data_IF_391699182399
#
_entry.id   IF_391699182399
#
_cell.length_a   1.000
_cell.length_b   1.000
_cell.length_c   1.000
_cell.angle_alpha   90.00
_cell.angle_beta   90.00
_cell.angle_gamma   90.00
#
_symmetry.space_group_name_H-M   'P 1'
#
loop_
_entity.id
_entity.type
_entity.pdbx_description
1 polymer ?
#
# COMPACT_ATOMS: atom_id res chain seq x y z
N UNK A 1 -43.32 -35.71 -25.34
CA UNK A 1 -43.82 -34.41 -25.20
C UNK A 1 -42.53 -34.23 -23.73
N UNK A 2 -42.94 -35.31 -22.58
CA UNK A 2 -42.79 -35.07 -21.57
C UNK A 2 -40.88 -35.46 -21.45
N UNK A 3 -40.31 -35.86 -21.82
CA UNK A 3 -38.98 -36.08 -21.97
C UNK A 3 -37.74 -35.36 -22.10
N UNK A 4 -38.50 -34.28 -23.10
CA UNK A 4 -37.73 -32.91 -23.77
C UNK A 4 -38.22 -31.46 -22.29
N UNK A 5 -39.20 -31.48 -22.03
CA UNK A 5 -39.25 -30.87 -20.27
C UNK A 5 -38.59 -31.17 -19.43
N UNK A 6 -38.09 -32.01 -18.90
CA UNK A 6 -37.06 -32.68 -17.72
C UNK A 6 -35.79 -32.11 -18.06
N UNK A 7 -35.05 -32.77 -19.74
CA UNK A 7 -33.94 -32.30 -19.71
C UNK A 7 -33.81 -30.84 -19.71
N UNK A 8 -34.62 -29.78 -20.04
CA UNK A 8 -34.39 -28.85 -19.97
C UNK A 8 -34.54 -28.21 -18.54
N UNK A 9 -35.52 -28.79 -17.94
CA UNK A 9 -35.45 -27.89 -16.07
C UNK A 9 -33.96 -28.54 -15.67
N UNK A 10 -33.67 -29.71 -16.05
CA UNK A 10 -31.76 -30.10 -15.01
C UNK A 10 -30.91 -29.54 -15.81
N UNK A 11 -31.07 -28.98 -17.21
CA UNK A 11 -29.47 -27.76 -17.61
C UNK A 11 -29.87 -26.74 -16.82
N UNK A 12 -31.28 -26.04 -16.77
CA UNK A 12 -31.34 -24.57 -15.82
C UNK A 12 -30.99 -24.67 -14.22
N UNK A 13 -31.04 -25.84 -13.91
CA UNK A 13 -30.68 -26.09 -12.58
C UNK A 13 -29.23 -25.58 -12.62
N UNK A 14 -28.72 -26.96 -13.17
CA UNK A 14 -26.56 -26.89 -13.40
C UNK A 14 -25.86 -25.52 -13.74
N UNK A 15 -26.96 -24.53 -14.83
CA UNK A 15 -26.30 -23.56 -14.97
C UNK A 15 -26.89 -22.36 -14.17
N UNK A 16 -27.62 -22.46 -13.35
CA UNK A 16 -27.92 -21.62 -12.53
C UNK A 16 -27.07 -21.53 -11.06
N UNK A 17 -26.90 -23.14 -10.80
CA UNK A 17 -26.14 -23.50 -9.40
C UNK A 17 -24.17 -23.35 -10.16
N UNK A 18 -24.15 -23.21 -11.42
CA UNK A 18 -22.10 -23.23 -11.67
C UNK A 18 -22.38 -21.44 -11.55
N UNK A 19 -23.28 -20.72 -11.99
CA UNK A 19 -23.12 -19.11 -11.95
C UNK A 19 -22.68 -18.64 -10.50
N UNK A 20 -23.68 -19.34 -9.58
CA UNK A 20 -23.98 -18.80 -8.30
C UNK A 20 -22.26 -18.81 -7.70
N UNK A 21 -21.71 -20.29 -8.07
CA UNK A 21 -20.39 -20.77 -7.36
C UNK A 21 -19.60 -19.81 -8.11
N UNK A 22 -18.91 -19.56 -9.10
CA UNK A 22 -18.35 -18.21 -9.49
C UNK A 22 -18.44 -17.19 -9.43
N UNK A 23 -19.69 -16.62 -9.09
CA UNK A 23 -19.39 -15.47 -8.41
C UNK A 23 -19.20 -15.23 -6.73
N UNK A 24 -19.27 -16.31 -6.27
CA UNK A 24 -18.62 -16.48 -4.75
C UNK A 24 -17.38 -16.79 -4.87
N UNK A 25 -16.37 -16.96 -5.42
CA UNK A 25 -14.91 -17.04 -5.42
C UNK A 25 -14.76 -15.63 -6.16
N UNK A 26 -14.96 -14.86 -6.95
CA UNK A 26 -14.67 -14.00 -7.20
C UNK A 26 -14.62 -12.29 -6.45
N UNK A 27 -15.52 -12.77 -5.23
CA UNK A 27 -16.08 -11.31 -4.76
C UNK A 27 -15.11 -11.85 -3.25
N UNK A 28 -14.80 -13.20 -2.99
CA UNK A 28 -13.67 -13.43 -2.03
C UNK A 28 -12.23 -13.18 -2.58
N UNK A 29 -12.25 -13.68 -3.97
CA UNK A 29 -10.45 -12.76 -4.44
C UNK A 29 -10.37 -11.37 -3.59
N UNK A 30 -11.92 -10.47 -4.35
CA UNK A 30 -11.57 -9.10 -4.04
C UNK A 30 -11.03 -8.89 -2.93
N UNK A 31 -12.09 -9.27 -1.97
CA UNK A 31 -11.63 -9.39 -0.59
C UNK A 31 -10.62 -10.04 0.32
N UNK A 32 -9.95 -10.51 -0.58
CA UNK A 32 -8.66 -10.91 0.17
C UNK A 32 -7.33 -9.86 -0.40
N UNK A 33 -7.90 -9.37 -1.89
CA UNK A 33 -6.31 -8.21 -2.42
C UNK A 33 -6.84 -6.98 -1.51
N UNK A 34 -8.25 -6.81 -1.26
CA UNK A 34 -8.49 -5.65 -0.13
C UNK A 34 -7.77 -5.75 1.19
N UNK A 35 -8.17 -6.38 1.92
CA UNK A 35 -7.26 -6.99 3.13
C UNK A 35 -5.30 -6.59 3.13
N UNK A 36 -5.36 -7.19 1.98
CA UNK A 36 -3.38 -7.81 1.78
C UNK A 36 -3.59 -5.61 1.24
N UNK A 37 -4.13 -5.17 0.21
CA UNK A 37 -3.41 -3.96 -0.13
C UNK A 37 -3.43 -3.59 1.31
N UNK A 38 -4.86 -3.05 2.02
CA UNK A 38 -4.74 -2.49 3.39
C UNK A 38 -3.84 -2.54 4.21
N UNK A 39 -3.43 -3.81 4.60
CA UNK A 39 -1.79 -4.58 5.40
C UNK A 39 -0.92 -3.31 5.00
N UNK A 40 -0.79 -3.33 3.62
CA UNK A 40 0.45 -2.87 2.85
C UNK A 40 0.47 -1.90 2.44
N UNK A 41 -0.63 -0.63 2.51
CA UNK A 41 -0.48 0.97 2.57
C UNK A 41 -0.66 1.22 4.35
N UNK A 42 -1.14 0.62 4.94
CA UNK A 42 -1.69 1.28 6.61
C UNK A 42 0.47 0.89 6.51
N UNK A 43 0.82 -0.42 6.22
CA UNK A 43 2.39 -0.19 6.85
C UNK A 43 3.18 0.64 5.97
N UNK A 44 3.12 0.97 4.77
CA UNK A 44 4.05 2.34 4.54
C UNK A 44 3.68 3.44 4.99
N UNK A 45 1.86 4.01 5.15
CA UNK A 45 1.66 4.74 6.62
C UNK A 45 2.41 4.95 7.58
N UNK A 46 2.57 3.88 8.38
CA UNK A 46 3.41 4.20 9.55
C UNK A 46 4.80 4.32 9.39
N UNK A 47 5.12 3.25 8.49
CA UNK A 47 6.43 3.71 8.30
C UNK A 47 7.04 5.35 8.09
N UNK A 48 6.58 5.87 6.98
CA UNK A 48 6.59 7.29 6.37
C UNK A 48 5.91 8.06 7.90
N UNK A 49 5.09 7.54 8.69
CA UNK A 49 5.09 8.54 10.32
C UNK A 49 6.38 8.61 11.04
N UNK A 50 6.81 7.24 11.22
CA UNK A 50 7.91 6.61 11.92
C UNK A 50 8.61 8.16 11.34
N UNK A 51 8.97 7.75 9.99
CA UNK A 51 10.52 9.16 9.23
C UNK A 51 10.20 10.25 10.13
N UNK A 52 9.05 10.25 9.82
CA UNK A 52 7.92 11.97 10.20
C UNK A 52 8.57 12.27 11.19
N UNK A 53 8.39 11.78 12.43
CA UNK A 53 8.22 11.79 13.71
C UNK A 53 10.33 11.72 14.53
N UNK A 54 11.10 11.01 13.38
CA UNK A 54 12.04 11.48 13.17
C UNK A 54 12.74 12.71 13.34
N UNK A 55 12.45 13.63 11.61
CA UNK A 55 13.00 14.63 11.03
C UNK A 55 13.85 15.45 11.59
N UNK A 56 13.21 15.99 12.97
CA UNK A 56 13.96 16.82 14.16
C UNK A 56 15.88 16.10 14.49
N UNK A 57 15.28 14.87 14.58
CA UNK A 57 16.76 13.90 15.00
C UNK A 57 17.39 14.15 13.92
N UNK A 58 17.05 13.48 12.32
CA UNK A 58 17.64 13.26 11.57
C UNK A 58 18.21 14.72 11.22
N UNK A 59 17.42 15.64 11.12
CA UNK A 59 17.91 17.32 10.76
C UNK A 59 18.60 17.72 11.91
N UNK A 60 19.09 17.54 13.01
CA UNK A 60 19.83 17.89 13.82
C UNK A 60 21.65 18.10 13.71
N UNK A 61 21.83 19.05 13.28
CA UNK A 61 23.32 19.30 12.68
C UNK A 61 24.28 18.54 13.59
N UNK A 62 23.89 18.76 15.24
CA UNK A 62 24.89 18.57 16.62
C UNK A 62 24.76 16.87 16.79
N UNK A 63 24.27 16.21 16.49
CA UNK A 63 24.24 15.08 16.73
C UNK A 63 24.43 13.84 15.18
N UNK A 64 25.87 13.37 15.28
CA UNK A 64 26.39 12.49 14.31
C UNK A 64 25.67 11.39 14.60
N UNK A 65 25.33 10.51 15.27
CA UNK A 65 24.63 9.42 15.37
C UNK A 65 23.03 9.19 16.15
N UNK A 66 22.66 9.21 15.01
CA UNK A 66 21.01 8.90 15.31
C UNK A 66 19.91 7.72 15.91
N UNK A 67 20.77 6.74 15.92
CA UNK A 67 20.65 5.46 16.22
C UNK A 67 19.03 4.96 15.80
N UNK A 68 19.16 5.41 14.83
CA UNK A 68 18.04 5.06 13.60
C UNK A 68 18.15 3.79 12.21
N UNK A 69 18.45 3.03 12.45
CA UNK A 69 18.99 1.88 11.93
C UNK A 69 17.69 0.78 11.47
N UNK A 70 17.80 0.63 10.07
CA UNK A 70 16.39 -0.12 9.34
C UNK A 70 16.43 -1.32 10.62
N UNK A 71 16.59 -1.83 11.48
CA UNK A 71 16.04 -2.66 12.39
C UNK A 71 15.26 -2.16 13.12
N UNK A 72 15.47 -0.69 14.13
CA UNK A 72 14.91 0.36 14.73
C UNK A 72 13.41 0.62 14.22
N UNK A 73 14.12 1.36 12.85
CA UNK A 73 13.08 1.64 12.04
C UNK A 73 12.03 0.80 11.57
N UNK A 74 12.45 -0.52 11.42
CA UNK A 74 11.30 -1.60 10.95
C UNK A 74 10.61 -1.79 12.23
N UNK A 75 10.69 -2.17 13.34
CA UNK A 75 10.46 -2.27 14.73
C UNK A 75 9.27 -1.59 14.85
N UNK A 76 9.74 -0.24 14.86
CA UNK A 76 8.77 0.54 15.68
C UNK A 76 7.68 1.19 14.01
N UNK A 77 8.10 0.97 13.08
CA UNK A 77 6.94 0.65 12.27
C UNK A 77 5.73 0.14 11.78
N UNK A 78 5.77 -1.46 12.30
CA UNK A 78 5.22 -2.43 12.97
C UNK A 78 4.86 -2.42 13.91
N UNK A 79 5.25 -1.69 14.99
CA UNK A 79 4.59 -1.32 15.83
C UNK A 79 3.27 -0.71 15.91
N UNK A 80 3.47 0.91 15.05
CA UNK A 80 2.70 1.92 14.98
C UNK A 80 1.92 1.07 14.02
N UNK A 81 1.77 0.40 13.06
CA UNK A 81 0.87 -0.43 12.22
C UNK A 81 0.12 -0.98 13.62
N UNK A 82 0.71 -1.92 14.10
CA UNK A 82 -0.20 -2.76 15.08
C UNK A 82 -1.17 -1.64 16.08
N UNK A 83 -0.36 -0.69 16.47
CA UNK A 83 -1.55 0.17 17.10
C UNK A 83 -2.47 0.92 16.28
N UNK A 84 -1.99 1.14 14.94
CA UNK A 84 -3.03 2.17 14.58
C UNK A 84 -4.37 1.60 13.76
N UNK A 85 -3.82 -0.31 13.43
CA UNK A 85 -4.79 -0.98 13.09
C UNK A 85 -5.67 -1.87 14.02
N UNK A 86 -5.07 -2.22 14.83
CA UNK A 86 -6.05 -2.96 16.26
C UNK A 86 -5.03 -4.34 15.88
N UNK A 87 -4.03 -4.52 14.75
CA UNK A 87 -4.08 -6.26 14.18
C UNK A 87 -2.16 -6.06 14.38
N UNK A 88 -2.23 -7.57 13.90
CA UNK A 88 -0.36 -7.76 14.19
C UNK A 88 -0.49 -7.90 12.51
N UNK A 89 1.15 -7.25 12.10
CA UNK A 89 1.31 -7.24 10.53
C UNK A 89 1.01 -8.69 10.01
N UNK A 90 1.95 -9.93 10.60
CA UNK A 90 1.94 -10.96 10.40
C UNK A 90 1.18 -11.66 11.13
N UNK A 91 0.25 -12.25 10.57
CA UNK A 91 -0.88 -13.59 11.52
C UNK A 91 -0.95 -14.85 11.09
N UNK A 92 -1.12 -15.86 11.62
CA UNK A 92 -1.04 -17.27 11.07
C UNK A 92 -1.36 -17.81 9.92
N UNK A 93 -3.22 -16.99 10.54
CA UNK A 93 -3.77 -17.32 9.06
C UNK A 93 -3.73 -16.10 8.54
N UNK A 94 -2.34 -15.54 7.53
CA UNK A 94 -2.15 -14.95 6.42
C UNK A 94 -1.87 -16.03 5.44
N UNK A 95 -1.94 -16.11 4.02
CA UNK A 95 -2.14 -17.01 3.15
C UNK A 95 -0.51 -16.33 2.54
N UNK A 96 0.12 -17.29 2.29
CA UNK A 96 1.24 -17.40 2.05
C UNK A 96 2.46 -16.58 0.85
N UNK A 97 1.05 -16.14 -0.12
CA UNK A 97 1.77 -14.64 -1.01
C UNK A 97 1.65 -13.59 -0.25
N UNK A 98 0.52 -13.09 0.77
CA UNK A 98 0.60 -11.81 1.54
C UNK A 98 1.63 -11.88 2.42
N UNK A 99 1.78 -12.85 3.01
CA UNK A 99 2.87 -12.85 4.56
C UNK A 99 4.29 -12.87 3.55
N UNK A 100 4.56 -13.21 2.15
CA UNK A 100 5.53 -12.78 1.26
C UNK A 100 5.98 -11.35 0.97
N UNK A 101 4.59 -11.17 0.66
CA UNK A 101 4.31 -9.29 0.23
C UNK A 101 4.83 -8.41 1.32
N UNK A 102 4.37 -8.75 2.81
CA UNK A 102 4.50 -7.78 3.77
C UNK A 102 6.18 -7.87 3.70
N UNK A 103 6.65 -8.84 4.17
CA UNK A 103 7.57 -9.19 4.62
C UNK A 103 8.48 -8.48 3.69
N UNK A 104 8.20 -8.70 2.38
CA UNK A 104 9.45 -7.99 1.20
C UNK A 104 9.39 -6.57 1.54
N UNK A 105 7.84 -5.96 2.04
CA UNK A 105 7.96 -4.69 2.21
C UNK A 105 8.55 -4.30 3.29
N UNK A 106 8.60 -4.95 4.48
CA UNK A 106 8.94 -4.40 5.66
C UNK A 106 10.86 -4.73 5.02
N UNK A 107 11.44 -5.47 4.79
CA UNK A 107 13.06 -5.87 4.10
C UNK A 107 13.32 -4.59 3.36
N UNK A 108 12.32 -3.98 2.20
CA UNK A 108 12.83 -2.90 1.39
C UNK A 108 12.73 -1.84 2.40
N UNK A 109 12.16 -1.41 3.48
CA UNK A 109 12.34 -0.34 4.30
C UNK A 109 13.39 -0.49 4.93
N UNK A 110 13.81 -1.49 5.49
CA UNK A 110 15.20 -1.63 6.19
C UNK A 110 16.21 -1.13 5.39
N UNK A 111 16.02 -2.02 4.33
CA UNK A 111 17.08 -1.27 3.10
C UNK A 111 17.61 0.02 2.97
N UNK A 112 16.47 0.61 3.09
CA UNK A 112 16.45 1.83 2.93
C UNK A 112 16.90 2.52 3.68
N UNK A 113 16.68 2.27 4.57
CA UNK A 113 17.54 3.16 5.87
C UNK A 113 18.79 2.95 6.06
N UNK A 114 18.94 1.32 6.06
CA UNK A 114 20.19 1.29 6.25
C UNK A 114 21.49 1.77 5.16
N UNK A 115 21.24 1.56 3.46
CA UNK A 115 21.26 2.39 3.01
C UNK A 115 21.56 4.06 2.87
N UNK A 116 20.85 4.53 3.93
CA UNK A 116 20.47 6.35 4.25
C UNK A 116 21.55 6.59 5.33
N UNK A 117 22.46 5.77 5.59
CA UNK A 117 22.76 6.23 6.92
C UNK A 117 24.16 7.43 6.54
N UNK A 118 24.48 7.22 6.06
CA UNK A 118 25.29 8.60 5.81
C UNK A 118 25.08 9.72 5.82
N UNK A 119 23.46 9.65 5.39
CA UNK A 119 22.52 10.79 5.04
C UNK A 119 21.94 11.42 5.93
N UNK A 120 21.55 10.09 7.44
CA UNK A 120 20.96 10.51 8.46
C UNK A 120 21.98 11.04 8.97
N UNK A 121 23.17 10.31 9.53
CA UNK A 121 24.13 10.78 10.51
C UNK A 121 25.15 11.74 10.20
N UNK A 122 25.21 12.35 9.14
CA UNK A 122 25.90 13.35 8.09
C UNK A 122 26.20 14.51 9.36
N UNK A 123 26.98 14.72 10.11
CA UNK A 123 27.64 16.06 11.08
C UNK A 123 27.31 17.58 10.42
N UNK A 124 27.13 18.14 11.30
CA UNK A 124 27.36 19.61 10.54
C UNK A 124 26.23 20.44 9.92
N UNK A 125 25.19 19.70 9.16
CA UNK A 125 24.33 19.75 8.10
C UNK A 125 23.12 19.62 9.06
N UNK A 126 21.82 21.16 8.53
CA UNK A 126 20.54 20.66 9.03
C UNK A 126 19.21 19.80 8.43
N UNK A 127 19.31 20.50 7.06
CA UNK A 127 18.16 19.51 6.41
C UNK A 127 19.28 18.43 5.64
N UNK A 128 18.87 17.15 5.54
CA UNK A 128 19.49 16.00 5.18
C UNK A 128 19.05 15.26 3.54
N UNK A 129 17.87 16.01 3.01
CA UNK A 129 17.18 15.54 1.99
C UNK A 129 16.90 14.00 1.87
N UNK A 130 16.97 13.14 3.13
CA UNK A 130 16.26 12.25 3.55
C UNK A 130 14.44 12.54 4.17
N UNK A 131 13.59 13.08 3.45
CA UNK A 131 12.27 13.32 3.89
C UNK A 131 11.06 11.88 3.47
N UNK A 132 10.36 11.96 4.41
CA UNK A 132 9.31 10.74 3.91
C UNK A 132 8.78 10.27 2.67
N UNK A 133 8.84 11.31 1.69
CA UNK A 133 8.59 11.50 0.27
C UNK A 133 9.83 10.78 -0.48
N UNK A 134 10.50 10.95 -0.39
CA UNK A 134 12.39 10.35 -0.91
C UNK A 134 11.95 8.81 -0.51
N UNK A 135 12.05 8.61 0.85
CA UNK A 135 11.82 7.33 1.33
C UNK A 135 10.36 6.30 1.05
N UNK A 136 9.24 7.13 0.60
CA UNK A 136 8.62 6.18 0.38
C UNK A 136 8.47 5.98 -1.18
N UNK A 137 9.48 6.67 -2.03
CA UNK A 137 9.82 6.34 -3.23
C UNK A 137 10.56 5.02 -3.30
N UNK A 138 12.19 5.25 -2.66
CA UNK A 138 12.79 4.02 -2.52
C UNK A 138 12.48 2.80 -2.11
N UNK A 139 11.55 3.08 -1.15
CA UNK A 139 10.99 1.78 -0.54
C UNK A 139 9.54 1.07 -1.86
N UNK A 140 9.64 1.69 -2.40
CA UNK A 140 8.51 1.36 -3.86
C UNK A 140 9.70 0.51 -4.75
N UNK A 141 10.27 1.28 -4.90
CA UNK A 141 11.55 0.87 -5.99
C UNK A 141 11.91 -0.35 -5.61
N UNK A 142 12.27 -0.53 -4.20
CA UNK A 142 13.10 -1.91 -3.44
C UNK A 142 11.77 -2.92 -3.24
N UNK A 143 10.72 -2.74 -3.43
CA UNK A 143 9.79 -3.27 -3.02
C UNK A 143 9.52 -4.12 -4.37
N UNK A 144 8.97 -3.55 -5.61
CA UNK A 144 9.09 -4.21 -7.00
C UNK A 144 10.41 -4.63 -7.34
N UNK A 145 11.39 -4.60 -6.74
CA UNK A 145 12.86 -4.83 -7.31
C UNK A 145 12.69 -6.68 -6.62
N UNK A 146 11.97 -6.77 -5.47
CA UNK A 146 11.46 -7.97 -4.74
C UNK A 146 10.54 -8.51 -5.46
N UNK A 147 9.34 -7.72 -5.67
CA UNK A 147 8.16 -8.63 -6.17
C UNK A 147 7.86 -8.78 -7.62
N UNK A 148 8.40 -8.30 -7.98
CA UNK A 148 8.11 -7.99 -9.42
C UNK A 148 6.97 -7.42 -9.61
N UNK A 149 6.36 -7.92 -10.96
CA UNK A 149 4.85 -7.59 -11.29
C UNK A 149 3.68 -8.19 -10.00
N UNK A 150 3.90 -8.47 -8.75
CA UNK A 150 2.99 -9.49 -8.14
C UNK A 150 2.43 -8.22 -7.20
N UNK A 151 3.31 -7.32 -7.17
CA UNK A 151 1.89 -6.06 -6.37
C UNK A 151 3.03 -4.59 -6.20
N UNK A 152 2.62 -3.68 -6.05
CA UNK A 152 3.09 -2.10 -6.26
C UNK A 152 2.27 -1.33 -5.07
N UNK A 153 3.30 -0.93 -4.38
CA UNK A 153 2.73 0.00 -2.98
C UNK A 153 3.57 1.35 -3.51
N UNK A 154 2.22 2.15 -3.72
CA UNK A 154 3.19 3.60 -3.62
C UNK A 154 2.54 4.97 -2.99
N UNK A 155 3.02 5.73 -3.03
CA UNK A 155 2.05 7.59 -2.32
C UNK A 155 2.38 7.82 -3.77
N UNK A 156 0.92 8.90 -3.91
CA UNK A 156 1.07 9.27 -4.96
C UNK A 156 -0.40 10.64 -4.42
N UNK A 157 -0.25 11.39 -5.31
CA UNK A 157 -0.99 12.93 -4.63
C UNK A 157 -1.72 13.71 -5.72
N UNK A 158 -2.50 14.58 -5.63
CA UNK A 158 -3.11 15.76 -7.16
C UNK A 158 -2.29 16.02 -7.44
N UNK A 159 -1.98 15.93 -9.03
CA UNK A 159 -0.76 16.78 -9.89
C UNK A 159 0.19 17.55 -9.58
N UNK A 160 -1.15 18.96 -9.11
CA UNK A 160 -0.28 20.59 -8.84
C UNK A 160 0.14 19.74 -6.79
N UNK A 161 -0.03 19.13 -6.33
CA UNK A 161 0.97 19.01 -5.16
C UNK A 161 2.13 18.18 -5.28
N UNK A 162 2.27 17.63 -6.20
CA UNK A 162 3.46 16.49 -6.53
C UNK A 162 4.52 17.05 -6.88
N UNK A 163 5.46 16.89 -5.63
CA UNK A 163 6.48 17.63 -6.05
C UNK A 163 8.01 16.57 -6.71
N UNK A 164 7.67 15.10 -6.41
CA UNK A 164 8.54 14.11 -7.11
C UNK A 164 7.80 13.93 -8.47
N UNK A 165 8.69 13.71 -9.51
CA UNK A 165 7.89 13.43 -10.71
C UNK A 165 7.33 12.42 -10.94
N UNK A 166 8.18 11.32 -10.42
CA UNK A 166 8.20 9.70 -9.94
C UNK A 166 7.29 9.74 -9.03
N UNK A 167 6.29 10.19 -8.04
CA UNK A 167 4.88 9.73 -7.99
C UNK A 167 4.02 10.81 -8.16
N UNK A 168 3.89 10.75 -9.91
CA UNK A 168 2.74 11.29 -10.70
C UNK A 168 1.81 10.70 -10.14
N UNK A 169 0.51 10.53 -10.06
CA UNK A 169 -0.95 9.60 -10.75
C UNK A 169 -1.04 9.47 -11.62
N UNK A 170 -1.11 7.82 -12.00
CA UNK A 170 -1.55 7.80 -13.30
C UNK A 170 -2.92 8.09 -13.85
N UNK A 171 -3.34 8.06 -15.37
CA UNK A 171 -4.80 8.02 -15.32
C UNK A 171 -6.21 7.97 -14.81
N UNK A 172 -5.69 6.92 -14.03
CA UNK A 172 -6.60 5.76 -13.34
C UNK A 172 -6.99 6.63 -11.73
N UNK A 173 -5.56 6.78 -11.58
CA UNK A 173 -5.40 7.25 -10.12
C UNK A 173 -5.56 9.08 -10.15
N UNK A 174 -5.46 9.81 -10.50
CA UNK A 174 -6.03 11.34 -11.24
C UNK A 174 -7.62 11.24 -11.13
N UNK A 175 -7.77 10.25 -12.18
CA UNK A 175 -9.46 10.68 -12.14
C UNK A 175 -9.90 9.58 -10.67
N UNK A 176 -9.72 8.87 -9.65
CA UNK A 176 -9.77 8.52 -8.44
C UNK A 176 -9.87 9.72 -7.42
N UNK A 177 -9.06 10.39 -7.36
CA UNK A 177 -8.47 11.42 -6.79
C UNK A 177 -9.25 12.72 -7.04
N UNK A 178 -9.88 13.16 -8.47
CA UNK A 178 -10.11 14.09 -8.58
C UNK A 178 -12.05 14.07 -8.78
N UNK A 179 -12.23 13.25 -9.16
CA UNK A 179 -14.04 12.63 -9.43
C UNK A 179 -14.40 11.88 -7.76
N UNK A 180 -13.67 10.94 -7.45
CA UNK A 180 -13.96 10.21 -6.09
C UNK A 180 -13.28 10.96 -4.62
N UNK A 181 -12.63 10.77 -4.52
CA UNK A 181 -12.19 11.60 -3.19
C UNK A 181 -12.26 12.98 -2.84
N UNK A 182 -12.44 13.20 -3.99
CA UNK A 182 -12.53 15.29 -4.30
C UNK A 182 -14.59 15.26 -3.76
N UNK A 183 -15.37 14.09 -4.38
CA UNK A 183 -16.48 14.29 -3.33
C UNK A 183 -16.79 14.69 -1.70
N UNK A 184 -17.50 15.68 -1.63
CA UNK A 184 -17.60 16.28 0.09
C UNK A 184 -18.64 15.34 0.67
N UNK A 185 -19.46 14.70 -0.30
CA UNK A 185 -20.45 13.59 0.75
C UNK A 185 -20.08 12.55 0.97
N UNK A 186 -18.73 12.26 0.10
CA UNK A 186 -18.14 10.82 0.52
C UNK A 186 -17.52 10.70 1.75
N UNK A 187 -17.35 9.97 2.32
CA UNK A 187 -17.29 9.52 3.94
C UNK A 187 -15.24 9.80 3.62
N UNK A 188 -14.64 10.77 4.67
CA UNK A 188 -13.29 10.54 4.26
C UNK A 188 -12.88 9.43 4.62
N UNK A 189 -11.61 8.86 4.24
CA UNK A 189 -10.73 7.56 4.76
C UNK A 189 -11.09 6.30 4.29
N UNK A 190 -12.44 6.41 3.56
CA UNK A 190 -13.14 5.43 3.01
C UNK A 190 -12.14 4.54 1.52
N UNK A 191 -12.09 3.87 1.22
CA UNK A 191 -11.01 3.16 0.29
C UNK A 191 -11.89 3.01 -1.28
N UNK A 192 -11.31 3.11 -2.12
CA UNK A 192 -11.37 3.06 -3.60
C UNK A 192 -10.98 1.78 -3.92
N UNK A 193 -11.21 0.51 -4.70
CA UNK A 193 -11.00 -0.66 -5.64
C UNK A 193 -11.78 -0.56 -6.88
N UNK A 194 -11.21 -0.91 -7.66
CA UNK A 194 -11.25 -1.23 -8.74
C UNK A 194 -10.43 -2.48 -9.77
N UNK A 195 -11.52 -3.58 -10.35
CA UNK A 195 -10.35 -4.36 -11.37
C UNK A 195 -9.97 -3.76 -12.18
N UNK A 196 -8.88 -3.52 -12.68
CA UNK A 196 -9.01 -3.09 -14.10
C UNK A 196 -7.34 -3.43 -15.16
N UNK A 197 -7.08 -3.31 -16.37
CA UNK A 197 -5.68 -3.25 -16.71
C UNK A 197 -4.94 -2.44 -16.56
N UNK A 198 -3.58 -2.71 -16.28
CA UNK A 198 -2.03 -2.13 -16.11
C UNK A 198 -1.05 -2.44 -17.45
N UNK A 199 -0.81 -1.90 -18.22
CA UNK A 199 0.40 -2.19 -18.87
C UNK A 199 -0.47 -3.73 -19.76
N UNK A 200 -1.67 -3.46 -20.30
CA UNK A 200 -2.12 -4.82 -20.37
C UNK A 200 -2.50 -6.17 -20.05
N UNK A 201 -2.10 -5.84 -18.35
CA UNK A 201 -2.20 -7.23 -17.80
C UNK A 201 -3.49 -6.69 -16.87
N UNK A 202 -4.68 -7.95 -16.57
CA UNK A 202 -5.38 -7.71 -14.92
C UNK A 202 -5.29 -6.85 -13.79
N UNK A 203 -5.41 -6.81 -13.55
CA UNK A 203 -4.80 -5.85 -12.18
C UNK A 203 -6.03 -5.20 -11.34
N UNK A 204 -5.86 -5.98 -9.60
CA UNK A 204 -6.61 -5.44 -9.46
C UNK A 204 -6.06 -3.89 -8.18
N UNK A 205 -6.45 -2.85 -8.25
CA UNK A 205 -6.20 -1.69 -7.97
C UNK A 205 -6.85 -0.98 -6.53
N UNK A 206 -6.48 -0.30 -5.70
CA UNK A 206 -6.97 0.24 -4.49
C UNK A 206 -5.90 1.45 -4.20
N UNK A 207 -7.01 2.09 -3.99
CA UNK A 207 -6.84 3.30 -3.01
C UNK A 207 -6.82 3.95 -1.65
N UNK A 208 -6.16 4.22 -0.97
CA UNK A 208 -6.70 4.59 0.56
C UNK A 208 -6.19 5.63 0.64
N UNK A 209 -7.05 6.92 1.00
CA UNK A 209 -6.73 8.12 0.76
C UNK A 209 -6.07 8.58 1.87
N UNK A 210 -5.44 9.48 2.05
CA UNK A 210 -4.86 10.55 2.92
C UNK A 210 -4.79 11.97 2.78
N UNK A 211 -5.53 12.32 4.20
CA UNK A 211 -5.61 13.72 3.97
C UNK A 211 -4.34 14.45 4.77
N UNK A 212 -3.80 15.78 3.98
CA UNK A 212 -3.04 16.49 4.76
C UNK A 212 -3.90 17.18 6.11
N UNK A 213 -2.32 17.28 7.22
CA UNK A 213 -2.90 17.85 8.65
C UNK A 213 -1.61 18.33 8.60
N UNK A 214 -1.79 19.25 9.90
CA UNK A 214 -0.77 20.58 10.27
C UNK A 214 0.33 20.27 10.33
N UNK A 215 0.66 18.77 10.38
CA UNK A 215 2.40 18.18 10.29
C UNK A 215 2.30 18.03 9.02
N UNK A 216 2.34 17.81 7.81
CA UNK A 216 2.35 17.45 5.98
C UNK A 216 2.91 18.79 5.61
#
# INVERSE_FOLDING_TARGET
MEALTALARTCIFAVLCGCMLLLSSLAAEEAADVATGTRLAELLRSARSVLSNYQPLINDPAVADKHLDGERFTAEAIALYAKRTGRELISDDLAERDRKLLQAQVEAMREVVDEQQDDINRPGIGFKGFVPAVFARLMNEKFVAKVGNESLVRVTAPEALVRNRKSLPDVWEARVIEEVFSDPKRPKGNIYTEATKVNGRPAFRMLLPEYYTESC
#
